data_IF_657287527110
#
_entry.id   IF_657287527110
#
_cell.length_a   1.000
_cell.length_b   1.000
_cell.length_c   1.000
_cell.angle_alpha   90.00
_cell.angle_beta   90.00
_cell.angle_gamma   90.00
#
_symmetry.space_group_name_H-M   'P 1'
#
loop_
_entity.id
_entity.type
_entity.pdbx_description
1 polymer ?
#
# COMPACT_ATOMS: atom_id res chain seq x y z
N UNK A 1 -10.85 0.91 34.13
CA UNK A 1 -9.52 0.30 34.40
C UNK A 1 -8.29 1.12 33.55
N UNK A 2 -7.52 2.10 33.88
CA UNK A 2 -6.42 2.31 33.57
C UNK A 2 -5.07 2.20 33.61
N UNK A 3 -4.62 1.45 32.98
CA UNK A 3 -3.14 0.37 33.62
C UNK A 3 -2.10 1.65 32.60
N UNK A 4 -2.21 1.96 33.77
CA UNK A 4 -0.99 3.38 33.60
C UNK A 4 0.48 3.10 32.94
N UNK A 5 1.02 2.25 33.45
CA UNK A 5 1.79 1.64 33.08
C UNK A 5 2.14 0.87 31.35
N UNK A 6 0.46 0.91 30.70
CA UNK A 6 0.36 0.75 29.25
C UNK A 6 0.85 1.99 28.46
N UNK A 7 0.22 2.79 29.22
CA UNK A 7 0.30 4.27 28.22
C UNK A 7 1.42 4.89 28.60
N UNK A 8 2.11 4.87 29.33
CA UNK A 8 3.65 5.19 29.09
C UNK A 8 4.80 4.42 27.95
N UNK A 9 3.88 3.17 27.46
CA UNK A 9 4.49 2.46 26.34
C UNK A 9 4.67 2.77 25.25
N UNK A 10 3.24 3.47 25.09
CA UNK A 10 2.38 3.84 23.77
C UNK A 10 4.13 4.98 23.08
N UNK A 11 3.49 5.06 21.76
CA UNK A 11 4.79 5.44 21.29
C UNK A 11 4.49 7.68 21.52
N UNK A 12 5.15 8.57 21.19
CA UNK A 12 4.96 9.88 21.12
C UNK A 12 4.10 10.07 20.00
N UNK A 13 3.46 11.43 20.44
CA UNK A 13 2.78 12.30 18.93
C UNK A 13 3.76 12.02 17.91
N UNK A 14 3.45 12.10 16.56
CA UNK A 14 4.14 11.98 15.30
C UNK A 14 4.75 13.42 15.13
N UNK A 15 5.82 13.60 14.90
CA UNK A 15 6.57 14.95 14.71
C UNK A 15 5.99 16.04 13.55
N UNK A 16 5.72 17.35 13.86
CA UNK A 16 5.03 17.80 12.86
C UNK A 16 5.91 18.08 11.59
N UNK A 17 7.28 17.69 11.61
CA UNK A 17 8.13 17.77 10.35
C UNK A 17 7.76 16.47 9.66
N UNK A 18 7.35 15.42 10.42
CA UNK A 18 7.43 14.08 9.35
C UNK A 18 6.05 14.19 9.13
N UNK A 19 4.63 14.76 9.31
CA UNK A 19 3.69 15.02 8.84
C UNK A 19 3.33 15.94 7.42
N UNK A 20 4.22 17.03 7.70
CA UNK A 20 4.55 18.00 7.04
C UNK A 20 4.98 17.11 5.68
N UNK A 21 6.30 16.33 6.13
CA UNK A 21 7.05 15.34 4.76
C UNK A 21 5.58 14.39 4.17
N UNK A 22 4.88 14.23 4.81
CA UNK A 22 3.24 13.21 4.85
C UNK A 22 2.87 14.40 3.50
N UNK A 23 2.49 15.54 3.71
CA UNK A 23 1.16 16.44 3.49
C UNK A 23 2.43 17.07 1.35
N UNK A 24 3.83 16.81 1.77
CA UNK A 24 4.31 16.76 0.54
C UNK A 24 4.34 16.03 -0.33
N UNK A 25 4.34 14.64 -0.14
CA UNK A 25 4.47 13.69 -0.54
C UNK A 25 3.19 13.59 -1.24
N UNK A 26 1.94 13.92 -0.59
CA UNK A 26 1.04 13.26 -1.03
C UNK A 26 0.34 14.71 -2.26
N UNK A 27 1.01 15.56 -2.27
CA UNK A 27 0.88 16.68 -3.02
C UNK A 27 1.81 16.63 -4.34
N UNK A 28 2.55 15.64 -4.13
CA UNK A 28 3.81 15.34 -5.02
C UNK A 28 3.54 14.04 -5.81
N UNK A 29 2.64 13.48 -5.61
CA UNK A 29 1.93 11.87 -5.98
C UNK A 29 1.28 12.29 -7.05
N UNK A 30 0.60 11.41 -8.15
CA UNK A 30 -0.36 11.49 -8.96
C UNK A 30 -0.83 9.79 -9.02
N UNK A 31 -0.61 9.13 -8.32
CA UNK A 31 -1.01 7.52 -8.04
C UNK A 31 -0.74 7.28 -6.85
N UNK A 32 -1.35 8.05 -5.82
CA UNK A 32 -1.69 7.31 -4.53
C UNK A 32 -2.47 6.24 -4.07
N UNK A 33 -1.71 5.88 -3.09
CA UNK A 33 -2.74 4.08 -2.60
C UNK A 33 -2.91 4.12 -0.73
N UNK A 34 -4.21 4.81 -0.25
CA UNK A 34 -4.33 4.17 1.15
C UNK A 34 -4.41 2.55 1.76
N UNK A 35 -3.54 2.66 1.94
CA UNK A 35 -3.36 0.86 2.63
C UNK A 35 -3.58 0.57 3.82
N UNK A 36 -4.85 -0.15 4.11
CA UNK A 36 -5.09 -0.12 5.53
C UNK A 36 -4.97 -1.51 6.25
N UNK A 37 -4.62 -1.45 7.51
CA UNK A 37 -3.99 -2.78 8.12
C UNK A 37 -5.08 -3.02 9.21
N UNK A 38 -5.10 -3.76 10.17
CA UNK A 38 -5.72 -4.05 11.50
C UNK A 38 -5.65 -3.21 12.74
N UNK A 39 -4.39 -1.93 12.37
CA UNK A 39 -4.43 -0.93 13.32
C UNK A 39 -4.71 -0.12 13.20
N UNK A 40 -6.09 0.01 12.04
CA UNK A 40 -7.03 1.04 11.93
C UNK A 40 -8.08 1.40 11.99
N UNK A 41 -8.98 -0.34 13.04
CA UNK A 41 -10.10 -0.62 13.13
C UNK A 41 -10.77 0.30 14.26
N UNK A 42 -9.68 0.96 14.98
CA UNK A 42 -10.34 1.94 15.91
C UNK A 42 -10.66 3.39 15.19
N UNK A 43 -10.13 3.60 13.68
CA UNK A 43 -10.01 4.92 13.72
C UNK A 43 -10.41 5.38 12.47
N UNK A 44 -11.77 4.34 12.20
CA UNK A 44 -12.20 4.29 11.32
C UNK A 44 -13.17 5.97 10.72
N UNK A 45 -13.51 6.67 11.83
CA UNK A 45 -14.02 7.66 11.66
C UNK A 45 -12.82 8.98 10.89
N UNK A 46 -11.38 8.98 11.62
CA UNK A 46 -10.84 9.40 10.94
C UNK A 46 -9.65 8.88 9.63
N UNK A 47 -10.12 8.20 9.21
CA UNK A 47 -9.71 7.02 7.69
C UNK A 47 -10.87 7.76 7.03
N UNK A 48 -11.80 7.94 7.17
CA UNK A 48 -13.47 8.52 6.15
C UNK A 48 -13.22 9.68 6.19
N UNK A 49 -13.03 10.88 7.36
CA UNK A 49 -12.44 12.03 7.04
C UNK A 49 -10.92 12.17 5.94
N UNK A 50 -9.88 11.74 6.40
CA UNK A 50 -8.80 11.55 6.08
C UNK A 50 -9.16 11.00 4.00
N UNK A 51 -9.23 10.06 3.74
CA UNK A 51 -10.10 9.97 2.20
C UNK A 51 -10.76 10.84 1.69
N UNK A 52 -11.77 11.40 2.54
CA UNK A 52 -12.92 12.64 1.66
C UNK A 52 -11.57 14.03 2.03
N UNK A 53 -11.37 14.28 2.27
CA UNK A 53 -10.27 15.45 2.17
C UNK A 53 -9.16 15.27 0.97
N UNK A 54 -8.73 13.95 1.09
CA UNK A 54 -7.59 13.64 -0.62
C UNK A 54 -8.27 13.21 -1.51
N UNK A 55 -9.55 12.45 -1.62
CA UNK A 55 -10.12 11.74 -2.58
C UNK A 55 -9.01 10.23 -3.19
N UNK A 56 -8.26 9.92 -2.47
CA UNK A 56 -7.23 8.50 -2.61
C UNK A 56 -8.34 7.51 -2.23
N UNK A 57 -8.01 6.06 -3.47
CA UNK A 57 -8.90 5.60 -3.32
C UNK A 57 -7.88 4.31 -2.56
N UNK A 58 -8.57 3.32 -1.64
CA UNK A 58 -8.73 2.59 -0.29
C UNK A 58 -8.18 1.06 -0.85
N UNK A 59 -6.92 0.33 -0.38
CA UNK A 59 -6.90 -1.22 -0.22
C UNK A 59 -6.85 -1.54 1.37
N UNK A 60 -7.94 -2.52 1.33
CA UNK A 60 -7.32 -3.39 2.71
C UNK A 60 -7.02 -4.29 2.98
N UNK A 61 -6.46 -4.32 3.77
CA UNK A 61 -6.18 -5.84 4.29
C UNK A 61 -7.40 -6.71 4.54
N UNK A 62 -7.15 -8.06 4.81
CA UNK A 62 -7.87 -8.54 5.87
C UNK A 62 -8.33 -8.35 6.88
N UNK A 63 -7.46 -7.96 7.69
CA UNK A 63 -7.29 -7.46 8.70
C UNK A 63 -8.31 -6.13 9.26
N UNK A 64 -8.19 -5.54 7.81
CA UNK A 64 -8.51 -4.11 7.67
C UNK A 64 -10.04 -3.87 7.41
N UNK A 65 -10.63 -4.87 6.84
CA UNK A 65 -11.53 -5.05 6.83
C UNK A 65 -12.54 -4.21 7.56
N UNK A 66 -13.82 -3.02 7.47
CA UNK A 66 -14.57 -2.28 8.65
C UNK A 66 -14.21 -1.14 9.16
N UNK A 67 -12.82 -0.88 8.46
CA UNK A 67 -12.00 0.15 8.48
C UNK A 67 -12.47 1.49 8.31
N UNK A 68 -13.38 1.06 6.28
CA UNK A 68 -13.50 1.74 5.82
C UNK A 68 -14.37 1.31 4.98
N UNK A 69 -15.71 1.79 4.73
CA UNK A 69 -17.07 1.20 4.22
C UNK A 69 -16.39 0.68 2.70
N UNK A 70 -16.82 -0.80 2.55
CA UNK A 70 -16.83 -1.73 1.42
C UNK A 70 -17.32 -0.81 0.08
N UNK A 71 -18.85 -0.26 0.15
CA UNK A 71 -19.65 0.39 -0.65
C UNK A 71 -19.09 1.72 -1.16
N UNK A 72 -17.98 2.02 -1.08
CA UNK A 72 -17.72 3.36 -1.30
C UNK A 72 -17.31 3.23 -2.64
N UNK A 73 -17.29 4.43 -3.55
CA UNK A 73 -16.97 4.13 -4.84
C UNK A 73 -15.08 4.17 -4.93
N UNK A 74 -14.37 4.93 -3.49
CA UNK A 74 -13.16 4.93 -3.33
C UNK A 74 -12.64 3.83 -2.98
N UNK A 75 -13.63 2.55 -2.52
CA UNK A 75 -12.97 1.70 -1.80
C UNK A 75 -12.71 0.53 -2.72
N UNK A 76 -11.44 0.26 -3.19
CA UNK A 76 -10.61 -0.80 -4.12
C UNK A 76 -10.84 -2.84 -3.66
N UNK A 77 -11.58 -2.63 -2.09
CA UNK A 77 -11.84 -3.73 -1.59
C UNK A 77 -10.21 -4.71 -1.46
N UNK A 78 -10.63 -5.97 -0.79
CA UNK A 78 -9.05 -6.93 -0.20
C UNK A 78 -8.46 -6.66 -1.30
N UNK A 79 -7.09 -6.62 -1.05
CA UNK A 79 -5.22 -6.61 -1.78
C UNK A 79 -5.20 -8.23 -1.27
N UNK A 80 -4.17 -8.59 -1.76
CA UNK A 80 -3.44 -9.90 -1.49
C UNK A 80 -3.92 -10.73 -2.28
N UNK A 81 -2.83 -12.38 -2.22
CA UNK A 81 -3.52 -13.34 -2.68
C UNK A 81 -5.03 -14.12 -2.91
N UNK A 82 -5.58 -13.42 -2.02
CA UNK A 82 -7.45 -13.76 -2.61
C UNK A 82 -7.92 -12.28 -2.73
N UNK A 83 -7.13 -10.97 -2.85
CA UNK A 83 -7.55 -9.92 -3.30
C UNK A 83 -7.96 -9.44 -4.45
N UNK A 84 -8.72 -8.48 -5.07
CA UNK A 84 -9.14 -8.21 -6.38
C UNK A 84 -7.99 -8.15 -6.64
N UNK A 85 -8.16 -8.18 -8.14
CA UNK A 85 -7.55 -7.66 -9.54
C UNK A 85 -7.11 -6.40 -9.61
N UNK A 86 -8.43 -5.58 -9.64
CA UNK A 86 -8.06 -4.22 -9.76
C UNK A 86 -7.40 -2.86 -7.92
N UNK A 87 -7.56 -4.20 -6.84
CA UNK A 87 -7.08 -3.69 -5.45
C UNK A 87 -4.81 -3.92 -5.86
N UNK A 88 -4.49 -5.37 -6.44
CA UNK A 88 -3.26 -5.34 -6.20
C UNK A 88 -2.88 -4.71 -7.29
N UNK A 89 -2.94 -4.39 -8.53
CA UNK A 89 -2.94 -3.46 -9.38
C UNK A 89 -2.85 -2.11 -9.21
N UNK A 90 -3.55 -1.73 -8.91
CA UNK A 90 -3.76 -0.74 -7.70
C UNK A 90 -2.15 -0.27 -7.47
N UNK A 91 -2.06 -1.29 -6.03
CA UNK A 91 -0.83 -0.93 -5.28
C UNK A 91 0.35 -1.59 -6.11
N UNK A 92 0.44 -2.03 -7.28
CA UNK A 92 1.83 -2.33 -8.20
C UNK A 92 1.87 -1.01 -8.95
N UNK A 93 1.00 -0.19 -9.46
CA UNK A 93 0.98 0.84 -10.12
C UNK A 93 1.19 2.00 -9.00
N UNK A 94 0.98 2.00 -7.95
CA UNK A 94 1.07 3.72 -6.98
C UNK A 94 2.47 4.19 -7.22
N UNK A 95 2.33 5.55 -6.95
CA UNK A 95 3.65 6.24 -6.76
C UNK A 95 4.16 6.47 -5.53
N UNK A 96 2.61 6.16 -4.71
CA UNK A 96 2.48 6.38 -3.27
C UNK A 96 1.35 5.77 -2.47
N UNK A 97 2.45 4.64 -1.95
CA UNK A 97 1.57 3.56 -0.92
C UNK A 97 1.29 4.48 0.55
N UNK A 98 0.43 4.81 1.04
CA UNK A 98 0.32 5.13 2.58
C UNK A 98 -0.52 3.93 3.19
N UNK A 99 0.61 3.37 3.83
CA UNK A 99 0.46 2.29 4.47
C UNK A 99 -0.17 2.46 6.31
N UNK A 100 -1.45 2.28 6.77
CA UNK A 100 -1.69 2.48 7.95
C UNK A 100 -1.85 1.26 8.60
N UNK A 101 -1.09 1.08 9.78
CA UNK A 101 -1.37 0.39 10.82
C UNK A 101 -1.57 -1.17 9.97
N UNK A 102 -0.63 -1.70 8.98
CA UNK A 102 -0.33 -3.14 8.31
C UNK A 102 1.38 -3.13 9.05
N UNK A 103 1.39 -4.22 8.63
CA UNK A 103 2.60 -5.10 8.54
C UNK A 103 3.74 -5.79 7.45
N UNK A 104 2.62 -5.36 6.28
CA UNK A 104 3.15 -5.76 5.20
C UNK A 104 3.37 -7.44 5.31
N UNK A 105 2.28 -8.32 4.97
CA UNK A 105 2.68 -9.86 5.37
C UNK A 105 2.79 -10.09 4.12
N UNK A 106 3.39 -12.13 4.06
CA UNK A 106 3.49 -12.33 3.31
C UNK A 106 2.67 -12.52 2.30
N UNK A 107 1.17 -13.07 2.48
CA UNK A 107 -0.07 -12.85 2.11
C UNK A 107 -0.36 -12.37 1.54
N UNK A 108 -0.21 -11.07 1.83
CA UNK A 108 -0.31 -9.88 1.33
C UNK A 108 0.72 -9.12 0.39
N UNK A 109 2.11 -9.74 0.31
CA UNK A 109 3.19 -9.02 -0.46
C UNK A 109 3.45 -10.07 -1.09
N UNK A 110 3.62 -11.56 -1.45
CA UNK A 110 3.69 -12.20 -2.07
C UNK A 110 5.45 -12.17 -2.31
N UNK A 111 6.14 -12.48 -3.01
CA UNK A 111 7.27 -12.34 -3.17
C UNK A 111 7.68 -10.64 -3.25
N UNK A 112 8.67 -10.89 -1.83
CA UNK A 112 9.21 -9.62 -1.44
C UNK A 112 10.86 -9.42 -1.68
N UNK A 113 10.60 -8.28 -3.49
CA UNK A 113 12.39 -8.04 -3.45
C UNK A 113 12.80 -7.63 -2.38
N UNK A 114 13.53 -8.42 -1.62
CA UNK A 114 14.38 -7.44 -0.10
C UNK A 114 16.03 -6.58 -0.59
N UNK A 115 15.65 -5.17 -1.05
CA UNK A 115 16.97 -4.82 -1.06
C UNK A 115 17.16 -4.71 0.62
N UNK A 116 18.22 -5.46 1.11
CA UNK A 116 19.30 -5.11 1.93
C UNK A 116 19.34 -3.64 2.27
N UNK A 117 20.23 -3.41 2.94
CA UNK A 117 19.90 -1.82 3.78
C UNK A 117 21.77 -1.48 3.34
N UNK A 118 22.21 -2.33 2.31
CA UNK A 118 23.55 -2.08 1.28
C UNK A 118 23.60 -3.33 -0.29
N UNK A 119 22.57 -2.81 -1.33
CA UNK A 119 22.66 -2.53 -2.40
C UNK A 119 23.11 -3.99 -3.02
N UNK A 120 22.88 -5.02 -2.15
CA UNK A 120 22.74 -6.53 -2.57
C UNK A 120 21.68 -7.20 -2.73
N UNK A 121 21.27 -7.84 -4.06
CA UNK A 121 20.18 -9.08 -4.09
C UNK A 121 20.59 -10.06 -3.40
N UNK A 122 19.89 -10.32 -1.98
CA UNK A 122 20.34 -11.73 -1.87
C UNK A 122 18.36 -12.07 -1.86
N UNK A 123 18.23 -13.44 -2.77
CA UNK A 123 16.94 -13.39 -2.87
C UNK A 123 17.02 -14.89 -4.22
N UNK A 124 17.58 -15.68 -4.19
CA UNK A 124 17.90 -16.08 -5.73
C UNK A 124 17.98 -17.93 -5.40
N UNK A 125 17.90 -18.15 -4.16
CA UNK A 125 18.17 -19.49 -3.59
C UNK A 125 17.15 -20.26 -2.52
N UNK A 126 16.08 -20.35 -2.81
CA UNK A 126 15.31 -21.22 -2.49
C UNK A 126 13.95 -21.32 -3.56
N UNK A 127 14.00 -22.50 -4.51
CA UNK A 127 13.16 -23.55 -5.36
C UNK A 127 14.17 -24.00 -6.02
N UNK A 128 14.79 -25.47 -6.09
CA UNK A 128 15.36 -26.30 -6.81
C UNK A 128 14.41 -26.85 -7.75
N UNK A 129 15.34 -27.47 -8.42
CA UNK A 129 15.29 -28.51 -9.67
C UNK A 129 13.99 -29.22 -10.62
N UNK A 130 14.41 -29.50 -11.65
CA UNK A 130 13.10 -30.04 -12.46
C UNK A 130 12.66 -29.12 -13.23
N UNK A 131 13.34 -28.76 -14.84
CA UNK A 131 12.79 -28.73 -16.28
C UNK A 131 14.31 -28.78 -16.77
N UNK A 132 14.71 -29.43 -17.60
CA UNK A 132 15.86 -29.53 -18.58
C UNK A 132 15.21 -28.14 -19.84
N UNK A 133 16.00 -27.18 -19.92
CA UNK A 133 16.66 -26.41 -20.88
C UNK A 133 16.89 -27.71 -22.19
N UNK A 134 15.68 -27.54 -23.44
CA UNK A 134 15.67 -28.05 -24.10
C UNK A 134 16.03 -26.83 -25.45
N UNK A 135 16.78 -26.44 -26.30
CA UNK A 135 16.67 -25.42 -26.96
C UNK A 135 16.23 -26.18 -28.23
N UNK A 136 14.91 -26.23 -28.81
CA UNK A 136 14.62 -26.28 -30.52
C UNK A 136 14.45 -24.71 -31.02
N UNK A 137 15.38 -24.51 -32.20
CA UNK A 137 15.56 -23.17 -33.00
C UNK A 137 14.15 -23.90 -33.94
N UNK A 138 12.95 -22.94 -33.87
CA UNK A 138 12.21 -22.88 -35.22
C UNK A 138 12.34 -21.61 -35.72
N UNK A 139 12.42 -21.75 -37.13
CA UNK A 139 12.52 -20.61 -37.60
C UNK A 139 11.09 -19.68 -38.21
N UNK A 140 10.80 -18.38 -38.08
CA UNK A 140 9.59 -17.86 -38.70
C UNK A 140 9.00 -16.93 -37.32
N UNK A 141 9.74 -15.97 -37.16
CA UNK A 141 8.68 -14.49 -36.60
C UNK A 141 8.08 -15.05 -35.58
N UNK A 142 8.75 -15.02 -34.23
CA UNK A 142 8.37 -14.78 -32.87
C UNK A 142 9.14 -13.26 -32.17
N UNK A 143 7.75 -12.75 -31.81
CA UNK A 143 8.34 -11.58 -30.77
C UNK A 143 8.86 -12.35 -29.90
N UNK A 144 10.25 -11.71 -29.20
CA UNK A 144 10.92 -12.47 -27.94
C UNK A 144 10.14 -11.70 -27.06
N UNK A 145 8.90 -12.01 -26.47
CA UNK A 145 8.51 -11.26 -25.24
C UNK A 145 9.53 -12.13 -24.10
N UNK A 146 10.67 -11.55 -24.00
CA UNK A 146 11.36 -11.92 -22.51
C UNK A 146 10.27 -12.02 -21.96
N UNK A 147 9.58 -13.44 -21.52
CA UNK A 147 9.16 -13.48 -20.41
C UNK A 147 10.34 -13.22 -18.77
N UNK A 148 9.80 -12.14 -18.52
CA UNK A 148 10.94 -11.57 -17.22
C UNK A 148 10.08 -12.26 -15.88
N UNK A 149 10.85 -13.84 -15.69
CA UNK A 149 10.52 -14.30 -14.80
C UNK A 149 11.40 -13.71 -13.49
N UNK A 150 10.41 -12.89 -12.71
CA UNK A 150 10.28 -12.54 -11.53
C UNK A 150 8.61 -12.14 -11.55
N UNK A 151 7.85 -12.75 -10.94
CA UNK A 151 6.51 -12.40 -10.39
C UNK A 151 6.81 -10.93 -10.18
N UNK A 152 5.30 -10.47 -10.26
CA UNK A 152 5.44 -8.50 -9.45
C UNK A 152 5.69 -8.00 -8.16
N UNK A 153 6.42 -7.55 -7.65
CA UNK A 153 7.49 -7.74 -6.54
C UNK A 153 6.94 -6.37 -5.75
N UNK A 154 5.81 -6.28 -4.93
CA UNK A 154 5.11 -5.48 -4.33
C UNK A 154 5.40 -3.90 -3.91
N UNK A 155 4.84 -3.11 -4.55
CA UNK A 155 4.67 -2.02 -4.52
C UNK A 155 6.17 -1.27 -4.96
N UNK A 156 6.67 -1.71 -5.46
CA UNK A 156 8.62 -1.78 -5.88
C UNK A 156 8.93 0.03 -6.79
N UNK A 157 7.64 0.63 -7.16
CA UNK A 157 7.72 1.91 -7.46
C UNK A 157 7.49 2.81 -6.54
N UNK A 158 6.64 2.32 -5.56
CA UNK A 158 6.03 3.54 -4.71
C UNK A 158 6.94 4.04 -3.67
N UNK A 159 6.95 5.29 -3.36
CA UNK A 159 7.67 5.93 -2.39
C UNK A 159 6.21 5.47 -1.51
N UNK A 160 6.99 4.96 0.01
CA UNK A 160 6.31 4.42 0.83
C UNK A 160 6.10 5.34 2.33
N UNK A 161 4.85 5.33 3.04
CA UNK A 161 4.75 6.45 4.08
C UNK A 161 4.28 4.66 4.87
N UNK A 162 4.61 5.07 6.11
CA UNK A 162 4.63 3.67 6.95
C UNK A 162 3.95 4.54 8.51
N UNK A 163 2.90 4.10 8.86
CA UNK A 163 2.33 4.72 9.94
C UNK A 163 1.75 3.18 11.32
N UNK A 164 3.03 3.12 12.07
CA UNK A 164 2.74 1.91 12.90
C UNK A 164 2.31 2.04 14.12
N UNK A 165 2.28 1.41 15.16
CA UNK A 165 2.11 1.90 16.71
C UNK A 165 3.25 1.15 17.12
N UNK A 166 4.20 -0.09 16.12
CA UNK A 166 5.06 -0.89 16.75
C UNK A 166 6.45 -0.65 16.29
N UNK A 167 7.57 -0.07 16.48
CA UNK A 167 8.50 0.04 16.00
C UNK A 167 9.09 -0.95 15.05
N UNK A 168 9.26 -1.99 15.71
CA UNK A 168 9.67 -3.48 15.21
C UNK A 168 8.81 -3.82 13.79
N UNK A 169 7.62 -3.33 13.22
CA UNK A 169 6.71 -3.36 12.43
C UNK A 169 7.53 -2.54 11.17
N UNK A 170 8.11 -1.33 11.37
CA UNK A 170 8.92 -0.60 10.26
C UNK A 170 9.78 -1.09 10.22
N UNK A 171 10.07 -0.70 8.77
CA UNK A 171 10.96 -1.23 8.18
C UNK A 171 11.36 -2.77 7.97
N UNK A 172 10.42 -4.02 8.15
CA UNK A 172 10.76 -4.72 9.26
C UNK A 172 11.00 -5.87 7.32
N UNK A 173 9.65 -5.53 6.96
CA UNK A 173 9.20 -6.28 5.45
C UNK A 173 9.59 -5.45 3.90
N UNK A 174 9.54 -4.16 4.25
CA UNK A 174 9.11 -2.96 2.99
C UNK A 174 10.27 -1.93 3.95
N UNK A 175 11.16 -1.10 3.30
CA UNK A 175 11.83 0.13 3.81
C UNK A 175 10.58 1.16 3.37
N UNK A 176 10.13 1.70 4.86
CA UNK A 176 9.45 2.88 4.56
C UNK A 176 10.12 4.43 3.91
N UNK A 177 9.87 5.12 3.49
CA UNK A 177 10.27 6.03 3.12
C UNK A 177 10.36 7.56 3.80
N UNK A 178 9.14 7.52 4.40
CA UNK A 178 8.64 8.14 5.22
C UNK A 178 8.03 7.41 6.65
N UNK A 179 8.75 6.86 7.37
CA UNK A 179 8.30 6.29 8.55
C UNK A 179 7.84 6.69 10.07
N UNK A 180 6.56 6.33 10.48
CA UNK A 180 6.10 7.61 11.23
C UNK A 180 5.53 6.51 12.91
N UNK A 181 6.29 6.14 13.55
CA UNK A 181 6.29 5.37 14.83
C UNK A 181 5.19 5.92 15.63
N UNK A 182 3.61 5.22 15.57
CA UNK A 182 2.56 6.22 15.97
C UNK A 182 1.48 5.75 15.92
N UNK A 183 0.37 5.67 17.43
CA UNK A 183 -0.88 5.02 16.71
C UNK A 183 -1.31 5.91 15.18
N UNK A 184 -2.42 4.96 14.84
CA UNK A 184 -2.86 5.58 13.51
C UNK A 184 -3.99 7.03 13.63
N UNK A 185 -4.27 6.57 14.60
CA UNK A 185 -5.75 7.14 15.26
C UNK A 185 -5.23 8.48 15.19
N UNK A 186 -3.99 9.54 16.56
CA UNK A 186 -3.89 10.45 16.75
C UNK A 186 -3.23 11.09 15.53
N UNK A 187 -2.53 10.77 14.84
CA UNK A 187 -1.91 10.09 13.13
C UNK A 187 -3.01 11.14 12.60
N UNK A 188 -3.97 10.67 12.39
CA UNK A 188 -5.14 10.70 11.39
C UNK A 188 -5.22 12.06 11.46
N UNK A 189 -5.61 12.07 12.92
CA UNK A 189 -6.40 13.76 13.03
C UNK A 189 -4.96 14.48 13.17
N UNK A 190 -4.01 15.08 13.18
CA UNK A 190 -3.03 15.81 13.17
C UNK A 190 -3.37 15.90 11.46
N UNK A 191 -3.02 14.75 10.47
CA UNK A 191 -3.65 15.02 9.33
C UNK A 191 -4.26 15.55 9.18
N UNK A 192 -5.68 15.57 9.46
CA UNK A 192 -6.68 15.74 8.98
C UNK A 192 -6.53 17.69 8.68
N UNK A 193 -6.39 17.79 10.09
CA UNK A 193 -6.07 19.10 10.48
C UNK A 193 -4.98 19.79 9.67
N UNK A 194 -3.96 19.31 8.66
CA UNK A 194 -3.11 19.46 7.89
C UNK A 194 -3.47 20.30 6.70
N UNK A 195 -4.36 18.96 6.27
CA UNK A 195 -5.16 19.22 4.74
C UNK A 195 -6.10 19.92 4.90
N UNK A 196 -6.66 20.37 6.12
CA UNK A 196 -7.84 21.60 6.14
C UNK A 196 -7.16 22.80 6.23
N UNK A 197 -6.01 23.00 6.41
CA UNK A 197 -5.25 24.22 6.61
C UNK A 197 -4.61 24.06 4.91
N UNK A 198 -4.09 23.40 4.35
CA UNK A 198 -3.34 23.30 3.60
C UNK A 198 -3.90 21.82 2.31
N UNK A 199 -5.19 21.88 1.75
CA UNK A 199 -5.75 20.64 1.18
C UNK A 199 -4.54 20.28 -0.19
N UNK A 200 -5.31 19.06 -0.49
CA UNK A 200 -4.47 18.77 -1.38
C UNK A 200 -5.86 19.00 -2.77
N UNK A 201 -5.37 19.08 -4.10
CA UNK A 201 -5.77 18.88 -5.43
C UNK A 201 -5.96 17.66 -5.22
N UNK A 202 -7.71 17.84 -5.21
CA UNK A 202 -8.24 16.12 -5.24
C UNK A 202 -8.25 15.91 -7.09
N UNK A 203 -8.81 17.02 -7.71
CA UNK A 203 -8.77 16.63 -9.37
C UNK A 203 -6.87 16.18 -9.89
N UNK A 204 -6.12 16.30 -9.19
CA UNK A 204 -5.00 15.62 -9.70
C UNK A 204 -5.09 14.25 -9.69
N UNK A 205 -5.55 13.45 -8.70
CA UNK A 205 -5.90 11.91 -8.72
C UNK A 205 -7.09 11.48 -9.81
N UNK A 206 -7.72 12.46 -9.92
CA UNK A 206 -8.79 11.79 -11.17
C UNK A 206 -8.73 10.87 -11.79
N UNK A 207 -7.78 11.06 -12.63
CA UNK A 207 -7.18 10.11 -13.85
C UNK A 207 -7.22 8.70 -13.28
N UNK A 208 -6.43 8.70 -12.03
CA UNK A 208 -6.15 7.41 -11.39
C UNK A 208 -7.67 6.79 -10.48
N UNK A 209 -8.37 7.59 -10.11
CA UNK A 209 -9.52 7.08 -10.30
C UNK A 209 -10.53 6.71 -10.99
N UNK A 210 -10.59 7.12 -11.81
CA UNK A 210 -11.13 7.01 -12.95
C UNK A 210 -11.08 5.29 -13.45
N UNK A 211 -9.59 5.02 -12.91
CA UNK A 211 -9.12 3.67 -13.95
C UNK A 211 -9.46 2.77 -12.62
N UNK A 212 -10.10 2.89 -11.59
CA UNK A 212 -10.39 2.05 -11.17
C UNK A 212 -12.08 1.73 -12.15
N UNK A 213 -13.02 2.29 -12.00
CA UNK A 213 -14.27 2.28 -12.91
C UNK A 213 -14.33 1.46 -14.01
N UNK A 214 -12.59 1.73 -15.13
CA UNK A 214 -12.11 1.01 -16.20
C UNK A 214 -11.99 -0.88 -15.79
N UNK A 215 -11.66 -0.89 -14.35
CA UNK A 215 -10.64 -2.07 -14.09
C UNK A 215 -11.90 -2.96 -13.82
N UNK A 216 -13.36 -2.02 -12.82
CA UNK A 216 -14.16 -3.06 -12.77
C UNK A 216 -15.27 -3.36 -13.25
N UNK A 217 -15.59 -2.71 -14.70
CA UNK A 217 -16.61 -3.06 -15.58
C UNK A 217 -16.12 -4.41 -16.09
N UNK A 218 -14.52 -3.66 -16.52
CA UNK A 218 -14.03 -5.59 -17.31
C UNK A 218 -13.91 -6.70 -16.73
N UNK A 219 -13.86 -6.79 -15.45
CA UNK A 219 -13.93 -7.68 -14.41
C UNK A 219 -15.32 -8.94 -14.27
N UNK A 220 -16.35 -7.66 -14.83
CA UNK A 220 -17.62 -8.42 -15.09
C UNK A 220 -18.18 -9.26 -16.28
N UNK A 221 -17.28 -9.62 -16.95
CA UNK A 221 -17.15 -10.08 -18.61
C UNK A 221 -16.63 -11.52 -18.55
N UNK A 222 -16.65 -12.08 -17.88
CA UNK A 222 -15.52 -13.40 -17.70
C UNK A 222 -16.01 -14.44 -16.75
N UNK A 223 -17.20 -14.67 -16.47
CA UNK A 223 -17.87 -16.18 -16.39
C UNK A 223 -18.78 -17.03 -17.32
N UNK A 224 -18.11 -17.68 -18.00
CA UNK A 224 -19.25 -18.61 -18.67
C UNK A 224 -20.40 -19.42 -17.81
#
# INVERSE_FOLDING_TARGET
MSITGYMSRLPPPPEPAQLAAVVKALKGSKKPVIYLGGGTLDASPEVREFVSRTGIPVVSTLMGLGSFPSTDPLALQMLGMHGTVYANYSVDQADLLIALGVRFDDRVTGKLEVRGQQGQLLGAAAYGSSLGRRLHRVGGGALLVEARRAGPSFATRSRIIHIDIDPAEIHKNKTAHIPICSDVKPALRLLNRLLEADPVDKEQYAPWVQLRARLSTRGRHSRP
#
